data_IF_543875989410
#
_entry.id   IF_543875989410
#
_cell.length_a   1.000
_cell.length_b   1.000
_cell.length_c   1.000
_cell.angle_alpha   90.00
_cell.angle_beta   90.00
_cell.angle_gamma   90.00
#
_symmetry.space_group_name_H-M   'P 1'
#
loop_
_entity.id
_entity.type
_entity.pdbx_description
1 polymer ?
#
# COMPACT_ATOMS: atom_id res chain seq x y z
N UNK A 1 28.25 7.86 57.48
CA UNK A 1 29.15 8.99 56.75
C UNK A 1 29.21 8.43 55.37
N UNK A 2 28.57 9.25 54.78
CA UNK A 2 29.02 10.57 53.69
C UNK A 2 30.38 10.32 52.86
N UNK A 3 30.30 9.98 51.51
CA UNK A 3 31.28 10.75 50.11
C UNK A 3 30.72 11.11 49.78
N UNK A 4 30.54 12.58 49.64
CA UNK A 4 30.04 13.73 48.43
C UNK A 4 31.06 13.61 47.59
N UNK A 5 30.91 13.97 46.36
CA UNK A 5 31.49 15.04 45.23
C UNK A 5 30.25 15.31 44.57
N UNK A 6 29.74 16.69 44.96
CA UNK A 6 29.05 17.28 43.66
C UNK A 6 30.23 17.74 42.92
N UNK A 7 30.81 18.45 41.76
CA UNK A 7 31.63 19.08 41.06
C UNK A 7 31.20 19.29 39.64
N UNK A 8 30.44 20.58 39.65
CA UNK A 8 30.74 21.12 38.68
C UNK A 8 30.99 21.55 37.31
N UNK A 9 29.38 21.49 36.86
CA UNK A 9 28.81 21.71 35.44
C UNK A 9 29.09 23.03 34.51
N UNK A 10 29.50 23.43 35.13
CA UNK A 10 29.54 25.14 34.93
C UNK A 10 31.22 25.82 34.30
N UNK A 11 32.11 25.04 34.15
CA UNK A 11 33.41 25.35 33.28
C UNK A 11 33.54 24.90 31.74
N UNK A 12 32.54 24.73 31.05
CA UNK A 12 32.47 24.54 29.60
C UNK A 12 31.75 25.46 29.02
N UNK A 13 30.95 26.15 29.53
CA UNK A 13 30.24 27.19 28.92
C UNK A 13 30.68 28.73 28.55
N UNK A 14 31.35 28.55 28.25
CA UNK A 14 32.12 30.07 27.89
C UNK A 14 33.18 30.21 26.95
N UNK A 15 33.23 29.25 25.80
CA UNK A 15 34.13 29.88 24.75
C UNK A 15 33.34 29.43 23.38
N UNK A 16 32.34 29.20 23.29
CA UNK A 16 31.50 29.47 22.04
C UNK A 16 29.67 29.91 22.67
N UNK A 17 29.77 30.73 22.04
CA UNK A 17 28.08 31.15 22.18
C UNK A 17 27.41 30.50 20.83
N UNK A 18 26.25 30.31 21.38
CA UNK A 18 25.05 29.72 20.67
C UNK A 18 24.15 28.42 21.73
N UNK A 19 23.40 28.90 21.73
CA UNK A 19 22.14 28.31 22.74
C UNK A 19 21.72 26.78 21.91
N UNK A 20 22.42 25.27 22.05
CA UNK A 20 21.96 24.11 21.97
C UNK A 20 21.90 23.93 22.99
N UNK A 21 20.56 22.85 23.38
CA UNK A 21 19.85 22.15 24.78
C UNK A 21 20.70 20.85 24.72
N UNK A 22 21.27 20.36 26.15
CA UNK A 22 21.30 19.06 26.89
C UNK A 22 21.13 17.97 26.08
N UNK A 23 19.35 17.75 25.37
CA UNK A 23 18.87 16.75 24.76
C UNK A 23 19.52 16.59 23.24
N UNK A 24 19.91 17.31 22.87
CA UNK A 24 20.32 17.27 21.33
C UNK A 24 21.69 16.62 21.13
N UNK A 25 22.09 16.53 22.32
CA UNK A 25 23.72 15.49 22.20
C UNK A 25 23.30 14.02 22.80
N UNK A 26 22.13 14.01 23.96
CA UNK A 26 21.86 12.40 23.93
C UNK A 26 21.54 12.11 22.89
N UNK A 27 20.17 12.66 21.90
CA UNK A 27 19.87 12.36 20.87
C UNK A 27 20.73 12.11 19.39
N UNK A 28 21.71 12.54 19.48
CA UNK A 28 22.62 12.61 18.75
C UNK A 28 24.06 10.83 18.65
N UNK A 29 23.70 11.00 20.45
CA UNK A 29 24.67 9.53 20.44
C UNK A 29 23.77 8.27 20.75
N UNK A 30 22.49 8.59 20.59
CA UNK A 30 21.24 7.77 21.00
C UNK A 30 21.53 7.18 19.02
N UNK A 31 21.48 8.33 18.51
CA UNK A 31 21.24 7.55 16.98
C UNK A 31 22.61 7.22 16.77
N UNK A 32 23.49 7.79 17.29
CA UNK A 32 25.12 7.09 16.40
C UNK A 32 25.10 5.88 16.89
N UNK A 33 24.75 5.32 18.22
CA UNK A 33 24.55 3.99 18.86
C UNK A 33 23.31 2.85 17.80
N UNK A 34 22.48 3.31 17.40
CA UNK A 34 21.33 2.72 16.37
C UNK A 34 21.75 2.93 15.06
N UNK A 35 23.00 3.69 14.86
CA UNK A 35 23.60 3.39 13.56
C UNK A 35 24.64 2.72 13.05
N UNK A 36 24.98 2.08 13.90
CA UNK A 36 26.03 1.15 14.16
C UNK A 36 25.49 -0.31 14.51
N UNK A 37 23.94 -0.65 14.43
CA UNK A 37 23.42 -1.82 15.08
C UNK A 37 22.19 -1.86 14.07
N UNK A 38 22.09 -1.59 12.47
CA UNK A 38 21.55 -1.65 11.66
C UNK A 38 21.47 -3.33 11.58
N UNK A 39 20.95 -4.18 12.20
CA UNK A 39 20.04 -5.64 12.29
C UNK A 39 18.96 -5.35 11.55
N UNK A 40 19.51 -5.93 9.99
CA UNK A 40 18.00 -6.17 9.17
C UNK A 40 17.12 -6.91 9.93
N UNK A 41 16.06 -6.47 10.57
CA UNK A 41 14.79 -7.06 10.73
C UNK A 41 14.23 -8.06 9.96
N UNK A 42 14.43 -9.11 10.02
CA UNK A 42 13.59 -9.71 8.94
C UNK A 42 12.34 -9.88 9.71
N UNK A 43 11.17 -9.64 9.30
CA UNK A 43 10.21 -9.69 9.90
C UNK A 43 9.35 -11.54 9.25
N UNK A 44 9.03 -12.22 9.92
CA UNK A 44 8.46 -13.23 9.89
C UNK A 44 8.12 -13.78 7.97
N UNK A 45 7.18 -12.77 7.82
CA UNK A 45 6.64 -12.69 6.67
C UNK A 45 8.04 -12.30 5.12
N UNK A 46 9.13 -11.54 5.63
CA UNK A 46 10.30 -11.24 4.57
C UNK A 46 10.69 -12.29 4.52
N UNK A 47 10.47 -13.78 5.65
CA UNK A 47 11.27 -15.01 5.15
C UNK A 47 10.36 -15.54 4.32
N UNK A 48 10.50 -15.95 2.80
CA UNK A 48 9.79 -16.87 2.23
C UNK A 48 9.65 -18.20 2.34
N UNK A 49 8.29 -18.16 3.14
CA UNK A 49 7.83 -19.75 3.41
C UNK A 49 7.67 -20.76 2.14
N UNK A 50 7.87 -20.31 1.81
CA UNK A 50 7.89 -21.31 0.02
C UNK A 50 8.76 -22.19 0.33
N UNK A 51 9.13 -23.21 0.80
CA UNK A 51 10.03 -24.74 1.02
C UNK A 51 10.14 -25.45 -0.20
N UNK A 52 8.91 -24.89 -0.81
CA UNK A 52 9.49 -26.39 -2.28
C UNK A 52 10.42 -26.02 -3.40
N UNK A 53 10.65 -27.09 -3.91
CA UNK A 53 11.81 -27.04 -4.74
C UNK A 53 11.42 -26.47 -6.48
N UNK A 54 9.92 -25.65 -6.34
CA UNK A 54 9.56 -24.81 -7.83
C UNK A 54 10.34 -23.95 -7.87
N UNK A 55 10.49 -23.49 -9.32
CA UNK A 55 11.20 -22.24 -9.99
C UNK A 55 11.13 -21.18 -9.31
N UNK A 56 12.07 -20.37 -8.75
CA UNK A 56 11.66 -18.97 -8.61
C UNK A 56 11.45 -18.07 -9.63
N UNK A 57 10.54 -17.06 -9.14
CA UNK A 57 10.38 -16.35 -10.15
C UNK A 57 11.02 -15.11 -11.12
N UNK A 58 12.19 -15.24 -10.34
CA UNK A 58 13.58 -14.52 -11.07
C UNK A 58 13.76 -15.80 -12.22
N UNK A 59 14.20 -16.79 -11.57
CA UNK A 59 14.85 -18.50 -12.89
C UNK A 59 13.77 -18.55 -14.00
N UNK A 60 12.54 -17.99 -14.03
CA UNK A 60 11.42 -18.25 -14.73
C UNK A 60 11.73 -16.93 -15.99
N UNK A 61 11.59 -15.58 -14.88
CA UNK A 61 12.11 -14.69 -16.32
C UNK A 61 13.90 -14.24 -16.78
N UNK A 62 14.51 -15.06 -16.27
CA UNK A 62 15.64 -15.39 -16.55
C UNK A 62 15.98 -16.55 -17.89
N UNK A 63 14.84 -17.39 -17.39
CA UNK A 63 14.99 -18.27 -19.07
C UNK A 63 14.18 -17.59 -19.86
N UNK A 64 13.06 -17.13 -19.60
CA UNK A 64 12.30 -16.73 -20.76
C UNK A 64 13.10 -15.46 -21.68
N UNK A 65 14.26 -14.56 -20.78
CA UNK A 65 15.35 -13.69 -21.08
C UNK A 65 16.24 -14.37 -21.73
N UNK A 66 16.51 -15.02 -21.42
CA UNK A 66 17.51 -16.05 -22.31
C UNK A 66 17.37 -16.77 -23.76
N UNK A 67 16.27 -17.08 -23.21
CA UNK A 67 15.33 -17.98 -24.73
C UNK A 67 15.38 -16.92 -25.85
N UNK A 68 14.91 -15.54 -25.68
CA UNK A 68 14.87 -14.47 -26.52
C UNK A 68 16.13 -13.88 -26.95
N UNK A 69 17.25 -14.11 -26.38
CA UNK A 69 18.49 -13.64 -26.36
C UNK A 69 18.88 -14.45 -27.78
N UNK A 70 18.87 -15.90 -27.16
CA UNK A 70 19.28 -17.17 -28.07
C UNK A 70 18.23 -17.27 -29.76
N UNK A 71 17.25 -17.09 -29.23
CA UNK A 71 16.40 -16.65 -30.43
C UNK A 71 16.73 -15.67 -31.34
N UNK A 72 16.77 -14.43 -30.97
CA UNK A 72 17.25 -13.47 -31.36
C UNK A 72 18.86 -13.44 -32.16
N UNK A 73 19.72 -14.21 -31.69
CA UNK A 73 20.86 -14.31 -32.24
C UNK A 73 21.13 -15.34 -33.22
N UNK A 74 20.40 -16.44 -32.99
CA UNK A 74 20.07 -17.93 -33.99
C UNK A 74 19.27 -16.84 -35.24
N UNK A 75 18.65 -16.43 -35.12
CA UNK A 75 17.91 -15.84 -36.44
C UNK A 75 18.61 -15.04 -37.15
N UNK A 76 19.59 -13.76 -36.61
CA UNK A 76 21.23 -13.20 -37.35
C UNK A 76 21.66 -14.54 -37.83
N UNK A 77 22.10 -15.09 -37.20
CA UNK A 77 23.20 -15.98 -37.18
C UNK A 77 22.80 -17.07 -38.58
N UNK A 78 21.32 -17.43 -38.44
CA UNK A 78 20.66 -18.64 -39.98
C UNK A 78 20.93 -17.50 -41.07
N UNK A 79 20.47 -15.36 -40.60
CA UNK A 79 20.49 -15.05 -41.83
C UNK A 79 22.26 -14.82 -42.85
N UNK A 80 23.11 -14.62 -41.70
CA UNK A 80 24.63 -15.00 -42.45
C UNK A 80 24.77 -16.79 -42.99
N UNK A 81 24.40 -17.45 -42.67
CA UNK A 81 24.97 -18.78 -42.82
C UNK A 81 23.55 -19.17 -44.51
N UNK A 82 22.29 -18.51 -44.69
CA UNK A 82 21.60 -18.28 -45.89
C UNK A 82 21.98 -17.93 -46.86
N UNK A 83 22.64 -16.45 -46.35
CA UNK A 83 23.65 -15.40 -47.74
C UNK A 83 24.95 -15.95 -48.15
N UNK A 84 25.53 -17.47 -47.77
CA UNK A 84 26.55 -18.16 -48.34
C UNK A 84 28.02 -17.81 -47.61
N UNK A 85 28.91 -18.80 -46.86
CA UNK A 85 29.63 -18.72 -47.18
C UNK A 85 30.55 -18.95 -48.60
N UNK A 86 30.70 -17.78 -49.54
CA UNK A 86 31.36 -17.90 -50.57
C UNK A 86 32.17 -16.97 -50.71
N UNK A 87 33.49 -16.93 -50.76
CA UNK A 87 34.55 -15.78 -51.05
C UNK A 87 33.72 -15.34 -52.44
N UNK A 88 33.81 -13.68 -52.12
CA UNK A 88 32.96 -13.24 -53.18
C UNK A 88 34.08 -11.52 -52.84
N UNK A 89 34.93 -11.29 -53.61
CA UNK A 89 35.54 -9.63 -53.55
C UNK A 89 34.41 -8.69 -54.48
N UNK A 90 34.28 -7.65 -53.91
CA UNK A 90 33.71 -6.42 -53.72
C UNK A 90 33.37 -6.55 -55.09
N UNK A 91 31.87 -6.01 -55.63
CA UNK A 91 31.18 -5.19 -56.44
C UNK A 91 29.97 -4.63 -55.75
N UNK A 92 29.75 -3.70 -56.06
CA UNK A 92 28.77 -2.66 -55.60
C UNK A 92 27.47 -3.34 -56.44
N UNK A 93 26.53 -4.14 -55.43
CA UNK A 93 25.23 -4.29 -55.69
C UNK A 93 24.34 -3.34 -55.02
N UNK A 94 23.67 -2.47 -55.77
CA UNK A 94 22.63 -1.19 -55.59
C UNK A 94 21.65 -2.07 -54.30
N UNK A 95 21.08 -1.49 -53.66
CA UNK A 95 20.11 -2.16 -53.06
C UNK A 95 18.79 -2.47 -53.13
N UNK A 96 17.98 -3.11 -54.35
CA UNK A 96 17.20 -3.64 -54.58
C UNK A 96 16.46 -3.04 -53.65
N UNK A 97 15.19 -2.50 -53.65
CA UNK A 97 13.95 -2.21 -52.59
C UNK A 97 13.04 -3.52 -52.98
N UNK A 98 13.07 -4.60 -52.80
CA UNK A 98 11.71 -5.79 -52.71
C UNK A 98 12.48 -6.72 -51.96
N UNK A 99 12.11 -6.95 -50.51
CA UNK A 99 11.93 -7.95 -49.58
C UNK A 99 11.51 -8.10 -48.34
N UNK A 100 11.44 -6.33 -47.87
CA UNK A 100 11.10 -6.46 -46.28
C UNK A 100 9.37 -6.50 -46.14
N UNK A 101 9.19 -7.61 -46.57
CA UNK A 101 7.79 -8.47 -46.26
C UNK A 101 7.83 -9.07 -45.08
N UNK A 102 7.62 -8.91 -43.94
CA UNK A 102 7.60 -10.43 -43.08
C UNK A 102 7.98 -10.39 -41.67
N UNK A 103 8.69 -9.47 -41.15
CA UNK A 103 9.07 -9.02 -39.84
C UNK A 103 7.86 -8.11 -39.32
N UNK A 104 6.69 -8.48 -38.96
CA UNK A 104 5.36 -8.16 -38.93
C UNK A 104 6.33 -7.53 -37.11
N UNK A 105 6.88 -6.32 -37.21
CA UNK A 105 6.82 -5.26 -36.31
C UNK A 105 6.23 -5.96 -34.96
N UNK A 106 6.94 -6.53 -34.07
CA UNK A 106 6.04 -7.31 -32.84
C UNK A 106 5.13 -6.28 -31.99
N UNK A 107 4.37 -6.45 -31.53
CA UNK A 107 3.35 -5.45 -31.17
C UNK A 107 4.41 -4.86 -29.92
N UNK A 108 4.63 -3.44 -29.59
CA UNK A 108 5.10 -2.98 -28.34
C UNK A 108 4.52 -3.90 -27.20
N UNK A 109 5.06 -4.06 -26.30
CA UNK A 109 4.57 -4.80 -24.95
C UNK A 109 3.60 -3.57 -24.36
N UNK A 110 2.46 -4.19 -23.83
CA UNK A 110 1.29 -3.34 -23.67
C UNK A 110 1.58 -2.27 -22.30
N UNK A 111 2.71 -2.08 -21.83
CA UNK A 111 3.32 -1.24 -21.08
C UNK A 111 4.41 -0.10 -21.67
N UNK A 112 3.59 1.01 -21.68
CA UNK A 112 3.80 1.51 -22.56
C UNK A 112 4.26 3.29 -21.68
N UNK A 113 4.26 3.46 -20.25
CA UNK A 113 4.87 4.05 -19.38
C UNK A 113 6.24 4.00 -18.71
N UNK A 114 6.85 5.53 -19.15
CA UNK A 114 8.30 5.32 -18.32
C UNK A 114 8.67 5.05 -17.22
N UNK A 115 9.30 3.77 -17.19
CA UNK A 115 10.28 3.27 -15.67
C UNK A 115 10.64 4.46 -14.87
N UNK A 116 10.17 4.25 -13.66
CA UNK A 116 10.60 5.41 -11.92
C UNK A 116 11.69 4.52 -11.96
N UNK A 117 12.63 5.22 -10.82
CA UNK A 117 13.42 5.07 -10.15
C UNK A 117 13.19 4.30 -8.66
N UNK A 118 13.66 3.40 -8.44
CA UNK A 118 13.14 3.29 -6.94
C UNK A 118 13.60 4.72 -6.31
N UNK A 119 12.41 5.08 -5.17
CA UNK A 119 12.53 6.50 -4.03
C UNK A 119 12.02 6.13 -2.70
N UNK A 120 12.80 7.11 -1.88
CA UNK A 120 12.35 6.81 -0.90
C UNK A 120 12.34 8.16 -0.27
N UNK A 121 10.60 8.70 -0.45
CA UNK A 121 9.75 9.57 -0.55
C UNK A 121 8.71 9.15 0.27
N UNK A 122 7.96 10.25 0.53
CA UNK A 122 6.56 9.89 1.95
C UNK A 122 5.61 10.57 1.05
N UNK A 123 5.71 10.98 -0.65
CA UNK A 123 4.94 10.66 -2.07
C UNK A 123 5.18 10.02 -2.55
N UNK A 124 4.30 9.74 -3.62
CA UNK A 124 4.25 8.77 -4.54
C UNK A 124 4.99 9.18 -5.59
N UNK A 125 6.11 8.58 -6.29
CA UNK A 125 6.76 8.52 -7.49
C UNK A 125 5.83 8.29 -8.10
N UNK A 126 5.60 8.90 -9.61
CA UNK A 126 4.67 8.44 -11.07
C UNK A 126 5.49 8.82 -11.94
N UNK A 127 4.97 8.18 -13.02
CA UNK A 127 5.65 8.29 -14.74
C UNK A 127 5.16 9.43 -15.18
N UNK A 128 5.93 10.03 -15.70
CA UNK A 128 5.28 11.40 -16.27
C UNK A 128 3.91 11.68 -17.12
N UNK A 129 3.66 10.67 -18.13
CA UNK A 129 2.69 10.36 -18.41
C UNK A 129 1.16 10.29 -17.45
N UNK A 130 1.12 10.35 -15.92
CA UNK A 130 0.56 9.62 -15.78
C UNK A 130 0.06 11.05 -14.11
N UNK A 131 -0.87 11.31 -13.34
CA UNK A 131 -1.05 11.88 -12.07
C UNK A 131 -1.76 11.15 -11.39
N UNK A 132 -1.72 11.95 -10.04
CA UNK A 132 -2.51 11.03 -8.99
C UNK A 132 -3.91 12.22 -8.29
N UNK A 133 -4.27 11.56 -7.94
CA UNK A 133 -5.43 12.75 -6.97
C UNK A 133 -5.93 11.83 -5.71
N UNK A 134 -6.07 12.66 -4.56
CA UNK A 134 -6.75 11.85 -3.65
C UNK A 134 -7.74 12.04 -3.46
N UNK A 135 -8.83 11.02 -3.32
CA UNK A 135 -10.43 11.02 -3.33
C UNK A 135 -10.97 10.76 -1.79
N UNK A 136 -10.39 10.18 -1.27
CA UNK A 136 -11.19 9.56 -0.23
C UNK A 136 -10.18 9.81 0.94
N UNK A 137 -9.28 10.62 1.59
CA UNK A 137 -8.54 10.16 2.68
C UNK A 137 -9.43 10.20 4.51
N UNK A 138 -8.54 10.03 5.08
CA UNK A 138 -8.74 9.38 6.08
C UNK A 138 -9.59 10.64 6.69
N UNK A 139 -10.93 10.71 7.90
CA UNK A 139 -11.68 11.85 8.13
C UNK A 139 -12.99 12.01 7.26
N UNK A 140 -12.51 11.72 6.27
CA UNK A 140 -13.47 11.64 5.11
C UNK A 140 -15.14 11.69 5.17
N UNK A 141 -15.98 12.70 5.44
CA UNK A 141 -17.26 12.89 6.08
C UNK A 141 -17.67 12.02 4.93
N UNK A 142 -19.07 11.15 5.65
CA UNK A 142 -20.41 10.52 4.62
C UNK A 142 -21.12 11.17 3.96
N UNK A 143 -21.02 12.63 4.41
CA UNK A 143 -22.35 13.88 3.84
C UNK A 143 -21.40 14.81 2.60
N UNK A 144 -20.48 14.00 2.24
CA UNK A 144 -19.42 14.90 1.68
C UNK A 144 -19.30 16.33 1.55
N UNK A 145 -18.88 16.47 2.73
CA UNK A 145 -18.80 18.30 3.19
C UNK A 145 -17.46 18.18 3.62
N UNK A 146 -16.61 17.07 2.98
CA UNK A 146 -14.51 17.02 3.09
C UNK A 146 -14.59 16.24 4.09
N UNK A 147 -13.88 17.15 5.16
CA UNK A 147 -12.89 16.08 5.76
C UNK A 147 -13.64 16.49 7.69
N UNK A 148 -13.81 15.22 8.12
CA UNK A 148 -13.71 16.12 9.99
C UNK A 148 -12.17 16.63 10.18
N UNK A 149 -12.23 17.73 11.08
CA UNK A 149 -10.83 18.55 11.76
C UNK A 149 -10.11 16.84 12.45
N UNK A 150 -8.67 17.29 12.85
CA UNK A 150 -8.15 16.01 13.65
C UNK A 150 -8.30 16.00 14.73
N UNK A 151 -8.13 15.28 15.79
CA UNK A 151 -8.94 14.79 17.10
C UNK A 151 -10.37 14.49 17.09
N UNK A 152 -10.62 13.55 16.04
CA UNK A 152 -12.35 13.05 15.86
C UNK A 152 -12.90 12.61 17.27
N UNK A 153 -13.97 13.01 17.60
CA UNK A 153 -14.53 12.06 18.81
C UNK A 153 -15.13 10.99 17.64
N UNK A 154 -15.51 9.60 18.74
CA UNK A 154 -15.93 8.44 18.71
C UNK A 154 -16.84 9.16 17.25
N UNK A 155 -18.45 9.64 17.92
CA UNK A 155 -19.56 9.80 17.00
C UNK A 155 -18.87 10.16 15.73
N UNK A 156 -17.69 11.02 15.28
CA UNK A 156 -17.25 11.77 14.10
C UNK A 156 -16.70 10.45 13.39
N UNK A 157 -15.72 9.94 14.10
CA UNK A 157 -15.10 8.73 13.36
C UNK A 157 -15.74 7.36 12.65
N UNK A 158 -16.90 7.35 13.27
CA UNK A 158 -18.15 6.38 13.06
C UNK A 158 -18.73 7.05 11.51
N UNK A 159 -19.12 7.81 11.62
CA UNK A 159 -19.07 8.62 10.13
C UNK A 159 -18.01 9.18 9.03
N UNK A 160 -16.88 8.97 9.04
CA UNK A 160 -16.01 9.23 8.45
C UNK A 160 -15.26 7.72 7.85
N UNK A 161 -14.43 8.31 6.56
CA UNK A 161 -13.70 7.43 6.56
C UNK A 161 -12.54 7.05 7.40
N UNK A 162 -12.39 5.63 7.85
CA UNK A 162 -10.99 5.05 8.39
C UNK A 162 -9.98 5.15 8.19
N UNK A 163 -8.67 4.42 8.83
CA UNK A 163 -7.43 4.82 8.65
C UNK A 163 -7.16 3.26 8.33
N UNK A 164 -5.56 3.03 7.79
CA UNK A 164 -4.83 1.97 7.43
C UNK A 164 -6.35 1.16 5.79
N UNK A 165 -6.28 2.35 4.96
CA UNK A 165 -7.29 1.86 3.78
C UNK A 165 -6.71 0.86 2.91
N UNK A 166 -6.87 -0.77 2.80
CA UNK A 166 -6.85 -1.81 2.25
C UNK A 166 -7.65 -2.26 1.18
N UNK A 167 -8.27 -3.80 1.28
CA UNK A 167 -8.88 -3.78 0.19
C UNK A 167 -9.80 -3.42 -0.24
N UNK A 168 -10.36 -2.96 -1.52
CA UNK A 168 -11.15 -2.39 -2.09
C UNK A 168 -11.92 -2.79 -3.23
N UNK A 169 -13.30 -3.18 -3.68
CA UNK A 169 -13.62 -2.99 -5.04
C UNK A 169 -14.99 -1.82 -5.19
N UNK A 170 -14.67 -1.42 -6.28
CA UNK A 170 -15.72 -0.49 -7.01
C UNK A 170 -16.93 -1.14 -7.98
N UNK A 171 -17.85 -1.13 -7.54
CA UNK A 171 -18.99 -1.25 -8.39
C UNK A 171 -19.86 0.11 -9.08
N UNK A 172 -19.53 -0.36 -10.12
CA UNK A 172 -19.88 1.28 -11.02
C UNK A 172 -19.83 0.85 -12.60
N UNK A 173 -19.68 2.31 -13.40
CA UNK A 173 -19.32 2.67 -14.51
C UNK A 173 -17.89 3.11 -14.46
N UNK A 174 -17.56 3.66 -15.95
CA UNK A 174 -16.87 4.81 -16.00
C UNK A 174 -16.94 6.30 -15.72
N UNK A 175 -17.83 6.65 -14.78
CA UNK A 175 -18.44 7.72 -14.51
C UNK A 175 -18.89 7.59 -13.13
N UNK A 176 -19.84 6.72 -12.56
CA UNK A 176 -20.13 6.81 -10.99
C UNK A 176 -20.31 5.41 -10.50
N UNK A 177 -20.22 4.72 -9.16
CA UNK A 177 -20.29 3.79 -8.42
C UNK A 177 -20.10 4.01 -6.98
N UNK A 178 -19.95 2.60 -6.47
CA UNK A 178 -19.85 2.41 -5.49
C UNK A 178 -18.62 1.72 -4.85
N UNK A 179 -17.75 2.71 -4.08
CA UNK A 179 -15.97 2.25 -3.92
C UNK A 179 -16.83 1.02 -2.45
N UNK A 180 -16.11 0.22 -1.91
CA UNK A 180 -16.13 -0.43 -0.90
C UNK A 180 -14.80 -0.32 -0.67
N UNK A 181 -14.18 0.14 0.89
CA UNK A 181 -13.37 -0.13 1.18
C UNK A 181 -13.14 -0.45 2.37
N UNK A 182 -11.67 -1.34 2.37
CA UNK A 182 -11.36 -1.82 4.06
C UNK A 182 -10.26 -1.07 4.91
N UNK A 183 -10.58 -0.93 5.95
CA UNK A 183 -9.86 -0.46 7.11
C UNK A 183 -9.04 -1.26 7.97
N UNK A 184 -7.69 -1.64 7.61
CA UNK A 184 -7.52 -2.50 8.50
C UNK A 184 -6.60 -2.16 9.74
N UNK A 185 -5.96 -1.24 9.81
CA UNK A 185 -5.22 -0.48 10.84
C UNK A 185 -5.13 1.29 11.48
N UNK A 186 -5.82 1.20 12.78
CA UNK A 186 -5.27 2.83 13.08
C UNK A 186 -4.56 2.74 14.06
N UNK A 187 -3.12 3.20 14.30
CA UNK A 187 -2.55 3.15 15.73
C UNK A 187 -3.01 4.13 16.05
N UNK A 188 -3.35 3.58 17.93
CA UNK A 188 -3.35 4.70 18.80
C UNK A 188 -2.43 6.19 18.87
N UNK A 189 -1.57 6.15 18.27
CA UNK A 189 -0.62 7.33 17.70
C UNK A 189 -1.00 8.58 16.76
N UNK A 190 -1.23 7.34 15.53
CA UNK A 190 -1.96 8.28 14.89
C UNK A 190 -2.94 9.20 15.00
N UNK A 191 -4.24 8.25 15.43
CA UNK A 191 -5.44 8.82 15.68
C UNK A 191 -5.81 9.55 16.82
N UNK A 192 -5.57 9.08 17.77
CA UNK A 192 -5.20 10.13 18.94
C UNK A 192 -3.61 10.67 19.95
N UNK A 193 -2.90 11.04 18.83
CA UNK A 193 -1.55 10.96 19.69
C UNK A 193 -1.37 10.39 20.75
N UNK A 194 -1.78 9.20 21.33
CA UNK A 194 -1.24 8.79 22.39
C UNK A 194 -0.69 7.35 22.05
N UNK A 195 0.34 6.73 23.13
CA UNK A 195 0.81 5.42 23.14
C UNK A 195 -0.57 4.06 23.28
N UNK A 196 -1.00 4.43 23.76
CA UNK A 196 -2.50 3.70 24.70
C UNK A 196 -3.74 4.35 24.53
N UNK A 197 -4.77 3.77 24.27
CA UNK A 197 -6.22 3.82 24.68
C UNK A 197 -6.31 4.41 26.58
N UNK A 198 -7.03 5.22 26.76
CA UNK A 198 -7.20 5.82 28.38
C UNK A 198 -8.37 5.99 29.09
N UNK A 199 -9.29 5.79 28.00
CA UNK A 199 -10.74 5.91 28.04
C UNK A 199 -11.76 5.36 27.39
N UNK A 200 -12.71 4.92 27.80
CA UNK A 200 -13.93 3.89 26.75
C UNK A 200 -14.08 4.96 25.51
N UNK A 201 -13.83 6.51 25.44
CA UNK A 201 -13.66 7.34 24.29
C UNK A 201 -12.43 7.09 22.96
N UNK A 202 -11.65 6.79 23.85
CA UNK A 202 -9.98 6.33 22.76
C UNK A 202 -10.46 5.20 22.53
N UNK A 203 -11.31 4.39 23.55
CA UNK A 203 -11.32 3.21 22.97
C UNK A 203 -12.45 3.02 21.85
N UNK A 204 -13.17 3.82 22.07
CA UNK A 204 -14.14 3.89 20.58
C UNK A 204 -13.79 4.34 19.25
N UNK A 205 -13.39 5.58 19.59
CA UNK A 205 -11.98 6.33 18.26
C UNK A 205 -11.76 5.20 17.71
N UNK A 206 -10.58 4.57 18.45
CA UNK A 206 -10.13 3.24 17.84
C UNK A 206 -10.66 2.39 16.83
N UNK A 207 -11.77 1.41 17.85
CA UNK A 207 -12.38 0.82 17.14
C UNK A 207 -13.43 1.32 16.11
N UNK A 208 -13.74 2.37 15.60
CA UNK A 208 -14.27 3.55 14.91
C UNK A 208 -13.74 3.67 13.68
N UNK A 209 -11.63 3.20 13.44
CA UNK A 209 -10.89 3.55 12.11
C UNK A 209 -11.28 2.47 11.75
N UNK A 210 -11.41 1.02 12.28
CA UNK A 210 -11.48 -0.35 11.36
C UNK A 210 -12.83 -0.61 10.79
N UNK A 211 -12.47 -1.46 10.04
CA UNK A 211 -14.60 -2.03 9.30
C UNK A 211 -14.12 -1.92 8.09
N UNK A 212 -15.27 -1.10 7.29
CA UNK A 212 -15.82 -1.22 6.24
C UNK A 212 -16.16 0.42 5.89
N UNK A 213 -15.82 1.33 4.77
CA UNK A 213 -16.54 2.19 4.13
C UNK A 213 -17.17 2.24 2.84
N UNK A 214 -18.33 2.15 2.73
CA UNK A 214 -19.02 2.04 1.41
C UNK A 214 -19.32 3.83 0.95
N UNK A 215 -18.48 4.14 -0.23
CA UNK A 215 -18.45 5.46 -0.33
C UNK A 215 -19.25 5.75 -1.99
N UNK A 216 -20.13 6.37 -2.57
CA UNK A 216 -20.56 6.96 -3.54
C UNK A 216 -19.62 7.83 -4.42
N UNK A 217 -18.87 7.22 -5.18
CA UNK A 217 -17.68 7.97 -6.14
C UNK A 217 -18.00 8.34 -7.54
N UNK A 218 -17.59 9.78 -7.88
CA UNK A 218 -18.40 10.25 -9.46
C UNK A 218 -17.32 10.83 -9.95
N UNK A 219 -17.34 10.78 -11.12
CA UNK A 219 -16.61 11.85 -12.15
C UNK A 219 -17.27 13.19 -12.24
N UNK A 220 -16.69 14.06 -11.61
CA UNK A 220 -16.95 15.57 -12.05
C UNK A 220 -16.05 16.50 -12.85
N UNK A 221 -16.17 17.41 -12.97
CA UNK A 221 -15.35 18.49 -13.57
C UNK A 221 -14.16 18.88 -13.23
N UNK A 222 -13.71 18.46 -12.03
CA UNK A 222 -12.51 18.20 -11.02
C UNK A 222 -11.82 16.70 -11.20
N UNK A 223 -12.39 15.91 -11.64
CA UNK A 223 -12.02 14.67 -11.94
C UNK A 223 -13.00 13.73 -10.42
N UNK A 224 -12.64 12.69 -10.59
CA UNK A 224 -13.54 11.90 -9.06
C UNK A 224 -13.06 12.31 -8.08
N UNK A 225 -14.51 12.30 -7.03
CA UNK A 225 -14.34 12.56 -6.07
C UNK A 225 -15.86 11.65 -5.19
N UNK A 226 -15.40 11.86 -3.88
CA UNK A 226 -16.89 11.00 -3.25
C UNK A 226 -17.93 12.07 -3.13
N UNK A 227 -18.89 11.35 -3.18
CA UNK A 227 -20.12 12.82 -3.50
C UNK A 227 -21.23 11.79 -2.40
N UNK A 228 -22.08 13.30 -1.50
CA UNK A 228 -23.20 12.76 -0.67
C UNK A 228 -24.38 11.67 -1.51
N UNK A 229 -24.60 10.69 -0.61
CA UNK A 229 -25.29 9.70 -1.43
C UNK A 229 -25.47 8.78 0.33
N UNK A 230 -27.09 8.59 -0.24
CA UNK A 230 -27.76 7.72 1.05
C UNK A 230 -27.09 6.48 1.29
N UNK A 231 -26.41 5.67 0.55
CA UNK A 231 -25.76 4.61 0.53
C UNK A 231 -24.42 4.78 1.15
N UNK A 232 -23.94 6.45 1.38
CA UNK A 232 -22.79 6.02 2.26
C UNK A 232 -22.58 5.84 3.71
N UNK A 233 -21.65 4.97 3.91
CA UNK A 233 -21.67 4.16 5.16
C UNK A 233 -20.51 3.83 6.01
N UNK A 234 -20.65 3.28 6.87
CA UNK A 234 -19.30 2.69 7.87
C UNK A 234 -19.98 2.17 8.32
N UNK A 235 -19.46 0.64 8.41
CA UNK A 235 -19.59 -0.84 9.04
C UNK A 235 -17.71 -0.69 9.84
N UNK A 236 -18.35 -0.57 11.46
CA UNK A 236 -16.96 -0.84 12.22
C UNK A 236 -17.18 -1.85 12.71
N UNK A 237 -16.12 -1.76 13.93
CA UNK A 237 -16.07 -3.09 15.07
C UNK A 237 -17.83 -3.12 16.14
N UNK A 238 -18.33 -1.66 16.18
CA UNK A 238 -19.97 -1.80 16.99
C UNK A 238 -20.60 -2.21 15.79
N UNK A 239 -20.90 -2.04 14.54
CA UNK A 239 -21.85 -2.23 13.79
C UNK A 239 -22.35 -3.88 14.15
N UNK A 240 -23.98 -3.74 14.41
CA UNK A 240 -24.64 -5.06 14.28
C UNK A 240 -24.29 -5.95 12.87
N UNK A 241 -23.83 -7.31 13.88
CA UNK A 241 -23.64 -8.32 12.51
C UNK A 241 -24.75 -10.10 12.88
N UNK A 242 -24.66 -10.69 11.62
CA UNK A 242 -25.39 -12.09 11.94
C UNK A 242 -24.21 -12.99 11.50
N UNK A 243 -24.20 -13.66 12.50
CA UNK A 243 -23.31 -15.05 11.84
C UNK A 243 -24.57 -15.64 11.19
N UNK A 244 -23.79 -16.45 9.89
CA UNK A 244 -24.38 -17.35 9.16
C UNK A 244 -23.52 -18.60 8.99
N UNK A 245 -24.26 -19.44 8.10
CA UNK A 245 -23.83 -21.15 7.89
C UNK A 245 -23.62 -21.58 8.87
N UNK A 246 -22.51 -22.87 8.91
CA UNK A 246 -23.04 -24.16 9.93
C UNK A 246 -22.60 -23.84 11.49
N UNK A 247 -21.82 -22.75 11.39
CA UNK A 247 -21.18 -22.37 12.55
C UNK A 247 -22.44 -21.64 13.37
N UNK A 248 -23.36 -20.88 12.38
CA UNK A 248 -24.37 -19.74 13.11
C UNK A 248 -24.79 -19.61 14.68
N UNK A 249 -25.16 -21.30 14.76
CA UNK A 249 -26.14 -21.61 15.55
C UNK A 249 -25.31 -22.23 17.17
N UNK A 250 -23.33 -22.13 16.67
CA UNK A 250 -22.77 -23.00 17.79
C UNK A 250 -22.29 -22.11 19.27
N UNK A 251 -22.20 -23.36 20.04
CA UNK A 251 -22.29 -22.41 21.88
C UNK A 251 -21.19 -21.65 21.83
N UNK A 252 -19.99 -22.08 20.66
CA UNK A 252 -18.84 -21.26 20.78
C UNK A 252 -19.13 -19.85 20.45
N UNK A 253 -19.68 -19.45 19.84
CA UNK A 253 -20.46 -18.22 19.44
C UNK A 253 -20.83 -17.29 20.59
N UNK A 254 -21.31 -17.74 21.77
CA UNK A 254 -22.03 -17.14 22.76
C UNK A 254 -20.85 -16.80 23.80
N UNK A 255 -20.96 -15.58 23.33
CA UNK A 255 -20.18 -14.76 25.04
C UNK A 255 -20.91 -14.90 25.99
N UNK A 256 -20.25 -14.53 27.14
CA UNK A 256 -20.07 -14.80 28.51
C UNK A 256 -21.33 -13.52 28.89
N UNK A 257 -20.96 -12.24 27.87
CA UNK A 257 -21.91 -11.17 28.56
C UNK A 257 -23.14 -11.15 27.68
N UNK A 258 -23.52 -12.11 27.17
CA UNK A 258 -24.92 -12.05 26.01
C UNK A 258 -25.27 -10.77 25.24
N UNK A 259 -23.92 -10.05 24.93
CA UNK A 259 -24.56 -9.18 23.82
C UNK A 259 -24.67 -9.80 22.34
N UNK A 260 -25.06 -9.21 21.38
CA UNK A 260 -25.28 -9.12 19.96
C UNK A 260 -24.08 -9.30 19.09
N UNK A 261 -23.90 -10.23 18.33
CA UNK A 261 -22.61 -9.76 17.89
C UNK A 261 -22.90 -8.25 16.85
N UNK A 262 -21.45 -8.40 17.02
CA UNK A 262 -20.96 -6.79 16.30
C UNK A 262 -19.80 -6.20 15.63
N UNK A 263 -19.74 -6.33 14.65
CA UNK A 263 -18.81 -5.46 13.75
C UNK A 263 -17.89 -6.58 12.93
N UNK A 264 -16.85 -5.92 12.56
CA UNK A 264 -15.72 -6.20 11.90
C UNK A 264 -14.51 -5.93 12.31
N UNK A 265 -13.22 -6.67 12.41
CA UNK A 265 -11.97 -6.09 12.67
C UNK A 265 -10.96 -5.99 11.80
N UNK A 266 -10.07 -5.11 11.71
CA UNK A 266 -8.73 -5.92 11.02
C UNK A 266 -8.82 -6.33 9.65
N UNK A 267 -9.95 -5.65 8.96
CA UNK A 267 -10.15 -5.79 7.53
C UNK A 267 -9.14 -5.37 6.77
N UNK A 268 -8.38 -6.19 6.20
CA UNK A 268 -7.34 -6.48 5.39
C UNK A 268 -7.41 -6.62 3.54
N UNK A 269 -7.79 -7.23 2.82
CA UNK A 269 -7.90 -7.60 1.38
C UNK A 269 -9.25 -7.81 0.91
N UNK A 270 -9.86 -8.20 0.12
CA UNK A 270 -10.94 -8.24 0.10
C UNK A 270 -11.43 -9.20 -1.58
N UNK A 271 -12.56 -9.73 -1.35
CA UNK A 271 -12.89 -10.19 -2.95
C UNK A 271 -14.71 -9.40 -3.24
N UNK A 272 -14.84 -9.93 -4.43
CA UNK A 272 -16.34 -9.62 -4.78
C UNK A 272 -16.83 -10.61 -5.69
N UNK A 273 -18.21 -10.67 -5.69
CA UNK A 273 -19.34 -11.59 -5.92
C UNK A 273 -20.38 -11.27 -7.55
N UNK A 274 -20.29 -12.71 -8.30
CA UNK A 274 -20.69 -11.45 -9.55
C UNK A 274 -21.86 -11.08 -9.02
N UNK A 275 -23.12 -11.30 -8.01
CA UNK A 275 -24.05 -10.89 -7.41
C UNK A 275 -24.20 -10.15 -6.93
N UNK A 276 -23.01 -8.75 -7.03
CA UNK A 276 -22.83 -7.62 -6.28
C UNK A 276 -22.60 -7.15 -4.87
N UNK A 277 -21.85 -8.57 -4.47
CA UNK A 277 -21.76 -8.27 -2.27
C UNK A 277 -20.67 -7.91 -2.60
N UNK A 278 -19.61 -7.80 -1.73
CA UNK A 278 -18.34 -6.91 -1.59
C UNK A 278 -18.12 -8.33 -0.19
N UNK A 279 -16.78 -8.78 0.00
CA UNK A 279 -16.48 -9.63 0.54
C UNK A 279 -14.97 -8.62 1.29
N UNK A 280 -15.26 -8.59 2.88
CA UNK A 280 -14.32 -8.12 3.32
C UNK A 280 -14.14 -9.31 4.84
N UNK A 281 -12.37 -9.51 4.79
CA UNK A 281 -11.59 -10.18 5.41
C UNK A 281 -10.72 -9.83 6.91
N UNK A 282 -11.05 -10.96 8.14
CA UNK A 282 -10.68 -10.30 9.06
C UNK A 282 -9.34 -11.12 9.51
N UNK A 283 -8.40 -10.38 9.70
CA UNK A 283 -6.78 -10.95 9.56
C UNK A 283 -6.30 -11.23 11.13
N UNK A 284 -5.68 -10.33 11.75
CA UNK A 284 -5.06 -10.51 12.37
C UNK A 284 -5.86 -10.16 13.78
#
# INVERSE_FOLDING_TARGET
>A
MKFTWMGNLAAVAEALGGHVWAADVSNEITQRQQRDNMTINFDSEDIGSNTSDNRTFEDVLTSFVSRRSVLAGGAAAAAFVFAGASSVKASAVEPTRRTASGVAARKRPPINFTSIPLQNSPMPTIAPEYQYKVILPWRTRLDGKGEFAYGLSSDQQAISAGLGHDGMWYFGDDKKGMLAVNYEYGTTTHALGKALPTSLEDVRVSQHLHGVGIFYIEEGPKGWSMKKDKRNRRIHVNTPVEFSGPAANSDLLKNSAGNEPQGTLNNCANGYTPWGTYLTCEEN
#
